data_IF_669921792750
#
_entry.id   IF_669921792750
#
_cell.length_a   1.000
_cell.length_b   1.000
_cell.length_c   1.000
_cell.angle_alpha   90.00
_cell.angle_beta   90.00
_cell.angle_gamma   90.00
#
_symmetry.space_group_name_H-M   'P 1'
#
loop_
_entity.id
_entity.type
_entity.pdbx_description
1 polymer ?
#
# COMPACT_ATOMS: atom_id res chain seq x y z
N UNK A 1 5.63 22.89 -17.11
CA UNK A 1 4.99 22.50 -15.59
C UNK A 1 5.20 20.87 -16.07
N UNK A 2 5.63 20.17 -15.21
CA UNK A 2 5.91 19.07 -14.91
C UNK A 2 5.38 18.84 -13.67
N UNK A 3 4.34 17.75 -13.45
CA UNK A 3 3.68 16.99 -12.38
C UNK A 3 4.78 15.67 -11.92
N UNK A 4 5.25 15.53 -11.04
CA UNK A 4 5.92 14.84 -10.50
C UNK A 4 4.54 13.99 -9.84
N UNK A 5 4.34 12.66 -10.13
CA UNK A 5 3.74 11.70 -9.77
C UNK A 5 4.26 10.71 -8.81
N UNK A 6 4.07 10.71 -7.69
CA UNK A 6 4.24 9.60 -6.52
C UNK A 6 3.76 8.60 -6.41
N UNK A 7 4.30 7.63 -5.91
CA UNK A 7 3.36 6.30 -5.52
C UNK A 7 3.97 5.76 -4.79
N UNK A 8 3.22 5.17 -3.86
CA UNK A 8 3.51 4.47 -2.66
C UNK A 8 3.52 2.86 -2.94
N UNK A 9 4.31 1.56 -3.25
CA UNK A 9 3.80 0.69 -3.25
C UNK A 9 4.58 -0.37 -2.48
N UNK A 10 3.69 -0.44 -2.17
CA UNK A 10 3.50 -2.04 -1.20
C UNK A 10 3.73 -3.50 -1.75
N UNK A 11 4.87 -4.31 -1.32
CA UNK A 11 5.42 -5.49 -2.06
C UNK A 11 5.30 -6.42 -0.24
N UNK A 12 5.94 -7.33 -0.65
CA UNK A 12 5.88 -8.37 -0.20
C UNK A 12 4.71 -9.23 0.75
N UNK A 13 3.45 -8.45 0.42
CA UNK A 13 2.33 -8.74 0.90
C UNK A 13 2.22 -10.37 0.35
N UNK A 14 1.48 -11.43 1.51
CA UNK A 14 1.35 -12.36 1.28
C UNK A 14 -0.13 -12.84 0.55
N UNK A 15 -0.29 -13.53 -0.65
CA UNK A 15 -1.74 -13.33 -1.59
C UNK A 15 -2.44 -14.47 -0.29
N UNK A 16 -2.15 -15.31 0.04
CA UNK A 16 -2.22 -16.76 0.33
C UNK A 16 -3.49 -15.99 1.52
N UNK A 17 -2.38 -15.30 2.50
CA UNK A 17 -3.11 -15.10 3.57
C UNK A 17 -3.94 -13.70 3.70
N UNK A 18 -4.17 -12.86 2.60
CA UNK A 18 -4.53 -11.71 2.58
C UNK A 18 -5.35 -11.32 1.41
N UNK A 19 -6.20 -10.65 1.08
CA UNK A 19 -6.98 -10.24 0.02
C UNK A 19 -6.43 -9.32 -0.44
N UNK A 20 -5.34 -9.12 -1.07
CA UNK A 20 -4.66 -7.90 -1.64
C UNK A 20 -5.64 -6.55 -2.45
N UNK A 21 -6.92 -7.31 -3.49
CA UNK A 21 -7.66 -6.44 -3.48
C UNK A 21 -8.74 -5.58 -2.25
N UNK A 22 -9.12 -6.37 -1.07
CA UNK A 22 -9.62 -5.79 -0.13
C UNK A 22 -8.74 -4.50 0.79
N UNK A 23 -7.33 -5.36 1.00
CA UNK A 23 -6.24 -4.48 1.57
C UNK A 23 -6.23 -3.19 0.54
N UNK A 24 -6.02 -3.14 -0.44
CA UNK A 24 -6.36 -1.64 -1.44
C UNK A 24 -6.85 -1.10 -1.20
N UNK A 25 -8.25 -1.59 -1.37
CA UNK A 25 -9.78 -0.53 -1.34
C UNK A 25 -9.58 0.17 0.07
N UNK A 26 -9.06 -0.52 1.43
CA UNK A 26 -8.98 -0.03 2.72
C UNK A 26 -7.68 1.10 2.81
N UNK A 27 -7.02 0.71 2.23
CA UNK A 27 -5.86 1.63 2.04
C UNK A 27 -6.27 2.99 0.98
N UNK A 28 -6.82 3.00 0.58
CA UNK A 28 -7.09 3.61 -0.56
C UNK A 28 -8.36 5.05 0.37
N UNK A 29 -8.93 3.89 0.76
CA UNK A 29 -10.11 4.86 1.50
C UNK A 29 -9.82 5.48 2.76
N UNK A 30 -8.53 4.77 3.60
CA UNK A 30 -8.12 5.62 4.56
C UNK A 30 -7.44 6.90 3.88
N UNK A 31 -6.50 6.47 3.64
CA UNK A 31 -5.80 7.75 2.52
C UNK A 31 -6.08 8.92 1.98
N UNK A 32 -7.61 8.32 1.28
CA UNK A 32 -8.01 9.43 0.16
C UNK A 32 -7.77 9.66 -0.78
N UNK A 33 -6.81 8.32 -1.44
CA UNK A 33 -6.43 8.63 -2.31
C UNK A 33 -6.54 7.48 -3.47
N UNK A 34 -6.29 7.32 -5.10
CA UNK A 34 -6.06 6.21 -5.81
C UNK A 34 -5.32 5.40 -5.82
N UNK A 35 -5.60 4.34 -6.28
CA UNK A 35 -4.75 3.42 -6.18
C UNK A 35 -5.54 1.93 -7.27
N UNK A 36 -3.78 0.99 -7.86
CA UNK A 36 -4.49 -0.30 -8.61
C UNK A 36 -3.40 -1.38 -7.04
N UNK A 37 -3.88 -2.47 -8.06
CA UNK A 37 -3.22 -4.01 -7.10
C UNK A 37 -2.64 -3.95 -8.58
N UNK A 38 -1.36 -4.76 -8.22
CA UNK A 38 -0.89 -5.35 -9.51
C UNK A 38 0.50 -6.54 -9.30
N UNK A 39 0.02 -7.50 -9.69
CA UNK A 39 0.61 -8.57 -9.74
C UNK A 39 1.17 -9.00 -7.98
N UNK A 40 0.10 -8.80 -7.16
CA UNK A 40 0.46 -9.24 -5.63
C UNK A 40 0.83 -8.07 -5.35
N UNK A 41 1.23 -7.12 -5.82
CA UNK A 41 1.54 -5.42 -5.42
C UNK A 41 0.40 -4.54 -4.91
N UNK A 42 0.52 -3.16 -4.34
CA UNK A 42 -0.19 -2.43 -4.01
C UNK A 42 0.19 -1.08 -4.46
N UNK A 43 -0.18 -0.13 -5.81
CA UNK A 43 0.08 0.96 -6.05
C UNK A 43 -0.80 1.82 -5.21
N UNK A 44 -0.12 3.20 -4.59
CA UNK A 44 -1.17 4.05 -4.40
C UNK A 44 -0.66 5.21 -4.40
N UNK A 45 -1.44 6.80 -5.30
CA UNK A 45 -1.20 7.38 -5.67
C UNK A 45 -0.87 8.74 -4.83
N UNK A 46 -0.07 9.06 -4.83
CA UNK A 46 0.44 9.68 -3.77
C UNK A 46 1.99 9.32 -2.51
N UNK A 47 2.50 10.27 -2.08
CA UNK A 47 3.62 9.65 -1.10
C UNK A 47 3.13 9.39 0.01
N UNK A 48 2.70 8.11 0.45
CA UNK A 48 2.14 7.91 2.23
C UNK A 48 3.00 6.93 2.56
N UNK A 49 4.63 6.98 2.21
CA UNK A 49 4.89 5.23 2.53
C UNK A 49 5.11 5.27 3.99
N UNK A 50 5.10 6.88 5.22
CA UNK A 50 5.29 6.27 6.62
C UNK A 50 3.91 5.77 6.58
N UNK A 51 2.77 6.49 6.54
CA UNK A 51 1.67 6.40 6.96
C UNK A 51 1.03 5.32 6.79
N UNK A 52 1.62 4.68 5.70
CA UNK A 52 1.09 3.10 5.34
C UNK A 52 1.60 2.13 6.25
N UNK A 53 3.10 2.21 6.46
CA UNK A 53 3.59 1.75 6.99
C UNK A 53 3.14 1.25 8.50
N UNK A 54 3.15 2.15 9.06
CA UNK A 54 2.38 2.36 10.33
C UNK A 54 0.77 1.57 10.71
N UNK A 55 -0.05 1.91 9.39
CA UNK A 55 -1.32 1.70 9.19
C UNK A 55 -1.11 -0.12 9.26
N UNK A 56 -0.07 -0.65 8.38
CA UNK A 56 0.14 -1.67 8.36
C UNK A 56 0.12 -2.69 9.21
N UNK A 57 1.72 -2.09 10.46
CA UNK A 57 1.91 -2.58 11.50
C UNK A 57 0.51 -2.70 12.96
N UNK A 58 0.10 -1.69 12.59
CA UNK A 58 -0.85 -1.92 13.52
C UNK A 58 -1.70 -2.89 13.04
N UNK A 59 -1.78 -3.07 12.02
CA UNK A 59 -3.23 -3.95 11.56
C UNK A 59 -2.45 -5.44 11.57
N UNK A 60 -1.07 -5.38 12.13
CA UNK A 60 -0.34 -7.22 12.81
C UNK A 60 0.54 -7.55 11.30
N UNK A 61 1.05 -6.81 10.70
CA UNK A 61 1.44 -7.05 9.55
C UNK A 61 3.14 -7.05 10.18
N UNK A 62 4.11 -8.08 10.10
CA UNK A 62 5.28 -7.50 10.41
C UNK A 62 5.89 -6.81 9.81
N UNK A 63 6.85 -5.95 10.14
CA UNK A 63 7.32 -4.91 9.59
C UNK A 63 8.44 -5.05 8.76
N UNK A 64 9.15 -6.46 9.14
CA UNK A 64 10.16 -6.76 7.98
C UNK A 64 9.50 -7.77 6.80
N UNK A 65 8.36 -8.15 6.65
CA UNK A 65 8.18 -8.47 5.14
C UNK A 65 7.63 -7.69 4.50
N UNK A 66 7.17 -6.70 4.62
CA UNK A 66 6.72 -5.46 3.97
C UNK A 66 8.12 -4.59 3.42
N UNK A 67 7.66 -4.17 2.08
CA UNK A 67 8.09 -3.26 1.46
C UNK A 67 7.59 -1.97 1.16
N UNK A 68 7.71 -0.90 1.52
CA UNK A 68 7.02 0.39 1.31
C UNK A 68 8.19 0.68 0.59
N UNK A 69 8.35 1.44 -1.36
CA UNK A 69 8.51 2.64 -1.72
C UNK A 69 7.92 3.46 -1.68
#
# INVERSE_FOLDING_TARGET
KKFRKYYTIIDGIDKKEIDIRDLAKKLKARFACGGTTKEGKIELQGDHKSRVKDFLVKMGFPQESIEVR
#
